data_IF_719989926817
#
_entry.id   IF_719989926817
#
_cell.length_a   1.000
_cell.length_b   1.000
_cell.length_c   1.000
_cell.angle_alpha   90.00
_cell.angle_beta   90.00
_cell.angle_gamma   90.00
#
_symmetry.space_group_name_H-M   'P 1'
#
loop_
_entity.id
_entity.type
_entity.pdbx_description
1 polymer ?
#
# COMPACT_ATOMS: atom_id res chain seq x y z
N UNK A 1 -40.39 8.79 23.68
CA UNK A 1 -39.50 8.76 24.46
C UNK A 1 -38.32 8.45 23.32
N UNK A 2 -37.13 9.34 22.92
CA UNK A 2 -36.73 9.41 21.79
C UNK A 2 -35.40 9.32 22.37
N UNK A 3 -34.98 8.01 22.21
CA UNK A 3 -33.64 7.63 22.47
C UNK A 3 -32.41 8.66 21.69
N UNK A 4 -31.26 8.76 22.61
CA UNK A 4 -30.14 10.26 22.28
C UNK A 4 -29.84 9.48 20.62
N UNK A 5 -29.55 10.40 19.61
CA UNK A 5 -29.17 9.57 17.90
C UNK A 5 -27.94 8.87 18.77
N UNK A 6 -27.29 7.99 17.69
CA UNK A 6 -25.61 8.16 18.02
C UNK A 6 -24.40 8.56 17.69
N UNK A 7 -24.06 9.06 18.81
CA UNK A 7 -23.01 10.38 18.87
C UNK A 7 -21.84 10.13 18.06
N UNK A 8 -21.60 10.76 16.92
CA UNK A 8 -21.09 10.78 15.62
C UNK A 8 -19.36 10.95 16.68
N UNK A 9 -18.64 9.91 17.03
CA UNK A 9 -17.10 10.03 17.35
C UNK A 9 -16.52 10.98 16.80
N UNK A 10 -15.98 11.88 16.73
CA UNK A 10 -15.09 13.02 15.88
C UNK A 10 -13.66 12.25 15.63
N UNK A 11 -13.84 12.07 14.44
CA UNK A 11 -12.33 11.72 13.94
C UNK A 11 -11.36 12.27 14.28
N UNK A 12 -10.30 11.45 15.18
CA UNK A 12 -8.75 12.56 15.38
C UNK A 12 -8.08 13.28 14.28
N UNK A 13 -7.39 13.82 14.36
CA UNK A 13 -6.46 14.78 13.65
C UNK A 13 -5.75 13.51 12.71
N UNK A 14 -5.31 12.78 13.95
CA UNK A 14 -4.28 11.65 14.01
C UNK A 14 -5.06 10.60 12.94
N UNK A 15 -5.96 9.91 12.57
CA UNK A 15 -6.71 9.45 12.05
C UNK A 15 -7.10 9.59 10.41
N UNK A 16 -7.64 10.77 10.28
CA UNK A 16 -7.27 11.94 8.81
C UNK A 16 -5.95 11.56 8.45
N UNK A 17 -4.91 12.26 9.59
CA UNK A 17 -3.17 12.41 8.63
C UNK A 17 -3.12 11.34 8.72
N UNK A 18 -3.31 9.81 9.25
CA UNK A 18 -2.27 8.57 8.87
C UNK A 18 -3.07 8.12 7.73
N UNK A 19 -4.76 8.28 7.26
CA UNK A 19 -5.40 7.48 6.41
C UNK A 19 -4.78 8.75 5.05
N UNK A 20 -4.98 10.05 5.06
CA UNK A 20 -3.91 10.73 3.83
C UNK A 20 -2.39 10.29 4.08
N UNK A 21 -1.58 9.84 4.76
CA UNK A 21 -0.42 9.63 4.03
C UNK A 21 -0.45 8.17 3.61
N UNK A 22 -1.47 7.42 4.06
CA UNK A 22 -1.24 5.77 2.80
C UNK A 22 -1.71 6.26 1.77
N UNK A 23 -2.51 7.34 1.54
CA UNK A 23 -3.43 7.78 0.23
C UNK A 23 -2.26 8.28 -0.44
N UNK A 24 -1.34 9.14 -0.05
CA UNK A 24 -0.35 9.89 -0.83
C UNK A 24 0.70 8.95 -1.06
N UNK A 25 1.19 7.95 -0.41
CA UNK A 25 1.69 6.49 -0.92
C UNK A 25 1.26 6.37 -2.47
N UNK A 26 0.11 6.65 -2.59
CA UNK A 26 -0.69 6.04 -3.92
C UNK A 26 -0.77 6.99 -4.61
N UNK A 27 -1.55 7.97 -4.22
CA UNK A 27 -2.11 8.91 -5.39
C UNK A 27 -1.06 10.44 -5.40
N UNK A 28 -1.13 11.33 -6.42
CA UNK A 28 -1.03 12.43 -5.61
C UNK A 28 -1.70 13.29 -5.01
N UNK A 29 -1.57 14.63 -4.81
CA UNK A 29 -2.41 15.70 -4.18
C UNK A 29 -3.69 16.45 -4.84
N UNK A 30 -3.13 16.26 -5.76
CA UNK A 30 -3.95 16.90 -7.09
C UNK A 30 -4.71 16.23 -7.16
N UNK A 31 -4.67 14.73 -7.91
CA UNK A 31 -5.36 13.14 -7.68
C UNK A 31 -6.44 13.31 -7.13
N UNK A 32 -5.72 13.40 -6.04
CA UNK A 32 -6.60 13.29 -4.34
C UNK A 32 -7.92 14.33 -4.34
N UNK A 33 -7.30 15.52 -4.20
CA UNK A 33 -8.23 16.36 -4.41
C UNK A 33 -9.10 16.71 -5.61
N UNK A 34 -9.23 16.23 -6.42
CA UNK A 34 -10.02 16.35 -7.63
C UNK A 34 -11.21 15.20 -7.35
N UNK A 35 -10.68 13.94 -6.73
CA UNK A 35 -11.50 12.96 -5.96
C UNK A 35 -12.40 13.24 -5.07
N UNK A 36 -11.84 14.44 -3.80
CA UNK A 36 -12.65 14.41 -2.99
C UNK A 36 -13.57 15.75 -3.92
N UNK A 37 -13.53 16.45 -5.01
CA UNK A 37 -14.40 17.59 -5.38
C UNK A 37 -15.60 17.04 -6.35
N UNK A 38 -14.95 15.72 -7.28
CA UNK A 38 -15.61 15.18 -7.49
C UNK A 38 -17.21 14.10 -6.60
N UNK A 39 -16.27 13.85 -5.89
CA UNK A 39 -17.79 12.79 -4.53
C UNK A 39 -18.28 13.81 -3.67
N UNK A 40 -17.71 14.93 -3.39
CA UNK A 40 -18.45 16.19 -2.69
C UNK A 40 -18.68 17.51 -2.90
N UNK A 41 -19.85 17.99 -2.17
CA UNK A 41 -19.66 19.30 -2.52
C UNK A 41 -19.15 20.54 -2.45
N UNK A 42 -17.71 19.81 -1.52
CA UNK A 42 -16.89 20.68 -0.87
C UNK A 42 -15.60 21.51 -1.80
N UNK A 43 -15.41 22.95 -1.86
CA UNK A 43 -14.14 23.48 -2.38
C UNK A 43 -13.23 22.74 -1.79
N UNK A 44 -12.45 21.51 -2.55
CA UNK A 44 -11.08 20.71 -2.02
C UNK A 44 -9.85 21.57 -2.86
N UNK A 45 -8.70 21.81 -2.25
CA UNK A 45 -7.52 21.89 -2.76
C UNK A 45 -5.94 21.13 -2.85
N UNK A 46 -5.10 21.10 -3.48
CA UNK A 46 -4.05 20.54 -2.79
C UNK A 46 -3.45 21.33 -1.69
N UNK A 47 -3.81 22.72 -1.54
CA UNK A 47 -3.30 23.53 -0.55
C UNK A 47 -4.13 23.09 0.51
N UNK A 48 -5.21 22.64 0.78
CA UNK A 48 -5.88 22.27 1.77
C UNK A 48 -5.82 21.22 2.58
N UNK A 49 -5.22 20.04 1.51
CA UNK A 49 -4.91 18.62 1.89
C UNK A 49 -3.45 18.16 2.09
N UNK A 50 -2.51 19.11 1.79
CA UNK A 50 -1.41 19.74 2.56
C UNK A 50 -1.82 20.10 4.02
N UNK A 51 -2.13 21.25 3.82
CA UNK A 51 -2.42 21.77 5.67
C UNK A 51 -2.99 20.59 6.61
N UNK A 52 -3.79 20.25 5.93
CA UNK A 52 -4.40 18.44 7.19
C UNK A 52 -3.56 17.97 7.28
N UNK A 53 -2.58 17.64 6.23
CA UNK A 53 -1.46 16.70 6.40
C UNK A 53 -0.11 16.76 7.91
N UNK A 54 -0.05 18.43 8.40
CA UNK A 54 1.18 19.05 8.89
C UNK A 54 -0.52 19.72 9.94
N UNK A 55 -0.91 20.02 10.30
CA UNK A 55 -1.46 21.08 11.24
C UNK A 55 -2.87 20.29 11.48
N UNK A 56 -2.51 20.46 13.46
CA UNK A 56 -3.86 19.96 14.13
C UNK A 56 -4.73 20.61 13.91
N UNK A 57 -4.93 22.36 13.38
CA UNK A 57 -5.62 23.45 13.57
C UNK A 57 -6.00 23.74 11.79
N UNK A 58 -5.96 22.77 11.06
CA UNK A 58 -6.16 23.07 9.64
C UNK A 58 -7.77 23.42 10.31
N UNK A 59 -8.18 24.68 9.40
CA UNK A 59 -9.61 25.08 9.23
C UNK A 59 -10.43 24.46 8.36
N UNK A 60 -10.54 23.35 8.14
CA UNK A 60 -11.09 22.25 7.14
C UNK A 60 -11.36 21.14 7.85
N UNK A 61 -12.27 20.37 8.04
CA UNK A 61 -12.66 18.94 8.53
C UNK A 61 -13.02 18.07 7.50
N UNK A 62 -12.44 17.02 7.24
CA UNK A 62 -13.14 15.84 6.24
C UNK A 62 -14.27 15.82 7.35
N UNK A 63 -15.70 15.43 6.32
CA UNK A 63 -16.84 15.49 6.22
C UNK A 63 -16.70 13.76 6.80
N UNK A 64 -17.79 12.91 7.60
CA UNK A 64 -17.83 11.66 7.57
C UNK A 64 -18.16 10.45 6.18
N UNK A 65 -18.49 11.12 5.08
CA UNK A 65 -18.82 10.76 3.91
C UNK A 65 -17.49 10.76 3.39
N UNK A 66 -17.04 11.89 3.05
CA UNK A 66 -15.58 12.58 2.38
C UNK A 66 -14.50 11.26 2.99
N UNK A 67 -14.66 11.44 4.13
CA UNK A 67 -13.31 10.30 5.18
C UNK A 67 -13.61 8.95 4.66
N UNK A 68 -15.08 8.36 4.68
CA UNK A 68 -15.51 7.13 4.36
C UNK A 68 -15.34 6.67 2.79
N UNK A 69 -15.40 7.77 1.75
CA UNK A 69 -14.76 7.96 0.24
C UNK A 69 -13.34 7.58 0.36
N UNK A 70 -12.81 8.23 0.98
CA UNK A 70 -11.36 7.97 0.90
C UNK A 70 -10.55 6.88 1.42
N UNK A 71 -11.51 6.04 2.61
CA UNK A 71 -10.85 5.10 2.84
C UNK A 71 -11.21 4.15 1.74
N UNK A 72 -12.17 4.09 0.75
CA UNK A 72 -12.61 3.14 -0.26
C UNK A 72 -11.67 3.48 -1.08
N UNK A 73 -10.50 4.18 -1.22
CA UNK A 73 -9.79 4.42 -2.18
C UNK A 73 -8.55 3.29 -1.97
N UNK A 74 -8.75 3.28 -1.42
CA UNK A 74 -7.63 1.93 -0.56
C UNK A 74 -8.22 0.33 -0.79
N UNK A 75 -7.12 0.03 -1.15
CA UNK A 75 -7.64 -1.80 -1.35
C UNK A 75 -7.65 -2.14 -0.02
N UNK A 76 -8.80 -3.54 0.09
CA UNK A 76 -9.22 -3.89 1.57
C UNK A 76 -8.85 -5.43 1.11
N UNK A 77 -8.94 -6.16 2.61
CA UNK A 77 -8.59 -7.65 2.30
C UNK A 77 -9.62 -8.27 1.88
N UNK A 78 -9.36 -9.21 1.29
CA UNK A 78 -10.71 -10.11 0.86
C UNK A 78 -11.65 -10.63 2.38
N UNK A 79 -12.94 -10.23 2.03
CA UNK A 79 -13.89 -10.61 3.10
C UNK A 79 -13.57 -11.63 3.61
N UNK A 80 -13.46 -12.72 2.47
CA UNK A 80 -12.84 -14.40 3.22
C UNK A 80 -11.49 -14.29 3.19
N UNK A 81 -11.08 -14.10 4.40
CA UNK A 81 -9.76 -14.88 4.45
C UNK A 81 -9.95 -16.24 4.72
N UNK A 82 -9.47 -16.52 2.70
CA UNK A 82 -8.96 -18.00 2.78
C UNK A 82 -8.05 -18.58 3.66
N UNK A 83 -8.10 -20.09 4.02
CA UNK A 83 -6.66 -21.13 4.08
C UNK A 83 -5.99 -20.64 2.93
N UNK A 84 -4.94 -19.87 3.19
CA UNK A 84 -4.01 -20.14 1.79
C UNK A 84 -3.51 -21.27 1.59
N UNK A 85 -3.45 -21.82 0.25
CA UNK A 85 -2.83 -22.93 -0.01
C UNK A 85 -1.57 -23.07 0.21
N UNK A 86 -1.19 -21.59 -0.30
CA UNK A 86 0.77 -21.82 -0.40
C UNK A 86 1.12 -20.02 0.14
N UNK A 87 2.33 -19.72 0.26
CA UNK A 87 2.82 -18.60 0.39
C UNK A 87 3.75 -18.42 -0.59
N UNK A 88 3.72 -17.04 -1.67
CA UNK A 88 4.64 -16.97 -2.87
C UNK A 88 5.65 -15.75 -2.18
N UNK A 89 6.20 -14.88 -3.09
CA UNK A 89 6.95 -13.42 -3.28
C UNK A 89 6.75 -12.99 -4.58
N UNK A 90 7.06 -12.19 -4.93
CA UNK A 90 6.06 -11.54 -6.37
C UNK A 90 7.79 -10.32 -6.77
N UNK A 91 8.76 -10.53 -7.18
CA UNK A 91 10.08 -10.27 -7.68
C UNK A 91 9.33 -9.52 -8.86
N UNK A 92 10.09 -8.29 -9.52
CA UNK A 92 10.20 -7.44 -9.95
C UNK A 92 8.58 -7.58 -10.96
N UNK A 93 7.80 -6.98 -9.63
CA UNK A 93 6.31 -7.39 -10.04
C UNK A 93 5.31 -6.45 -10.72
N UNK A 94 6.06 -5.27 -10.79
CA UNK A 94 5.31 -4.13 -11.51
C UNK A 94 3.92 -3.89 -11.33
N UNK A 95 2.62 -3.82 -12.30
CA UNK A 95 1.75 -3.60 -11.34
C UNK A 95 1.07 -4.73 -10.99
N UNK A 96 1.49 -5.99 -10.45
CA UNK A 96 1.00 -7.30 -9.41
C UNK A 96 0.42 -8.58 -10.58
N UNK A 97 0.71 -8.65 -12.53
CA UNK A 97 -0.56 -8.88 -12.64
C UNK A 97 -0.41 -10.61 -13.17
N UNK A 98 1.31 -10.70 -12.20
CA UNK A 98 1.63 -12.53 -12.15
C UNK A 98 0.90 -12.93 -10.50
N UNK A 99 0.97 -12.02 -9.72
CA UNK A 99 0.27 -12.11 -8.04
C UNK A 99 -1.31 -12.21 -8.36
N UNK A 100 -2.29 -11.83 -9.84
CA UNK A 100 -3.21 -11.90 -9.80
C UNK A 100 -3.49 -13.00 -9.98
N UNK A 101 -3.01 -13.56 -10.86
CA UNK A 101 -3.04 -15.32 -10.78
C UNK A 101 -2.88 -16.12 -10.09
N UNK A 102 -1.64 -15.73 -9.38
CA UNK A 102 -0.99 -17.24 -8.08
C UNK A 102 -2.13 -16.60 -6.94
N UNK A 103 -3.10 -15.32 -6.38
CA UNK A 103 -3.84 -15.41 -5.56
C UNK A 103 -5.15 -16.06 -5.64
N UNK A 104 -5.55 -15.64 -7.01
CA UNK A 104 -6.77 -16.59 -7.46
C UNK A 104 -6.58 -18.22 -7.29
N UNK A 105 -5.74 -19.00 -7.45
CA UNK A 105 -5.44 -20.26 -7.21
C UNK A 105 -5.04 -20.35 -5.63
N UNK A 106 -5.50 -19.71 -4.57
CA UNK A 106 -5.45 -19.83 -3.18
C UNK A 106 -4.28 -19.33 -2.80
N UNK A 107 -2.81 -18.84 -3.60
CA UNK A 107 -1.38 -18.16 -2.87
C UNK A 107 -2.09 -16.58 -2.03
N UNK A 108 -0.65 -16.26 -1.02
CA UNK A 108 -0.78 -15.40 -0.12
C UNK A 108 0.45 -15.48 -0.56
N UNK A 109 0.39 -13.70 -1.02
CA UNK A 109 1.54 -13.14 -1.36
C UNK A 109 2.12 -12.49 -0.24
N UNK A 110 3.68 -13.00 0.77
CA UNK A 110 4.39 -12.10 1.81
C UNK A 110 4.87 -11.41 1.16
N UNK A 111 5.81 -11.36 0.38
CA UNK A 111 6.61 -9.86 -0.15
C UNK A 111 6.78 -10.01 -1.79
N UNK A 112 6.78 -8.19 -1.96
CA UNK A 112 6.82 -7.82 -3.35
C UNK A 112 8.37 -6.77 -3.31
N UNK A 113 8.90 -6.91 -4.52
CA UNK A 113 9.63 -6.32 -4.84
C UNK A 113 9.71 -5.18 -6.19
N UNK A 114 9.43 -3.99 -6.34
CA UNK A 114 9.39 -3.32 -7.47
C UNK A 114 9.56 -1.63 -7.26
N UNK A 115 10.69 -1.63 -8.07
CA UNK A 115 11.59 -0.21 -7.78
C UNK A 115 10.89 1.17 -8.93
N UNK A 116 10.42 0.79 -9.50
CA UNK A 116 9.69 1.88 -10.36
C UNK A 116 8.17 2.19 -9.74
N UNK A 117 9.10 3.60 -9.01
CA UNK A 117 7.45 4.35 -8.53
C UNK A 117 6.36 4.80 -9.34
N UNK A 118 6.09 4.54 -10.55
CA UNK A 118 4.70 4.25 -10.88
C UNK A 118 3.84 2.87 -11.13
N UNK A 119 4.71 1.83 -11.49
CA UNK A 119 4.21 0.43 -11.12
C UNK A 119 3.94 0.10 -9.49
N UNK A 120 4.88 0.55 -8.51
CA UNK A 120 4.78 0.39 -7.01
C UNK A 120 3.46 1.41 -6.55
N UNK A 121 2.95 2.23 -6.85
CA UNK A 121 1.68 3.17 -6.71
C UNK A 121 0.80 2.68 -7.13
N UNK A 122 0.41 1.61 -9.30
CA UNK A 122 -0.40 0.97 -8.85
C UNK A 122 -0.45 -0.29 -8.34
N UNK A 123 0.46 -0.70 -7.79
CA UNK A 123 0.65 -2.27 -6.87
C UNK A 123 -0.39 -1.63 -5.75
N UNK A 124 -0.11 -0.93 -5.49
CA UNK A 124 -0.71 -0.35 -4.37
C UNK A 124 -1.64 0.06 -4.24
N UNK A 125 -2.05 0.79 -5.07
CA UNK A 125 -3.95 0.81 -5.02
C UNK A 125 -4.53 -0.39 -5.47
N UNK A 126 -4.60 -1.47 -5.91
CA UNK A 126 -4.66 -2.94 -6.62
C UNK A 126 -4.77 -3.80 -5.31
N UNK A 127 -3.69 -3.75 -4.93
CA UNK A 127 -3.87 -5.10 -4.28
C UNK A 127 -2.89 -4.73 -2.53
N UNK A 128 -4.26 -5.18 -1.72
CA UNK A 128 -3.95 -5.27 -0.39
C UNK A 128 -2.45 -6.16 0.32
N UNK A 129 -2.09 -5.36 0.66
CA UNK A 129 -0.65 -5.66 1.18
C UNK A 129 -1.28 -5.50 2.90
N UNK A 130 -1.21 -6.82 3.73
CA UNK A 130 -1.34 -6.60 5.16
C UNK A 130 0.10 -6.12 5.65
N UNK A 131 0.21 -5.19 6.52
CA UNK A 131 1.58 -4.55 7.11
C UNK A 131 2.15 -5.62 8.35
N UNK A 132 1.01 -6.46 8.86
CA UNK A 132 2.30 -7.39 9.43
C UNK A 132 2.46 -8.96 8.85
N UNK A 133 2.09 -9.10 7.44
CA UNK A 133 2.62 -10.29 6.87
C UNK A 133 3.35 -9.93 5.88
N UNK A 134 2.85 -8.93 4.88
CA UNK A 134 3.55 -8.66 4.17
C UNK A 134 4.73 -7.76 3.81
N UNK A 135 5.89 -7.82 3.51
CA UNK A 135 7.19 -6.84 3.08
C UNK A 135 7.26 -6.24 1.73
N UNK A 136 7.05 -5.20 1.53
CA UNK A 136 7.25 -4.25 0.34
C UNK A 136 8.85 -3.65 0.12
N UNK A 137 9.60 -4.18 -0.72
CA UNK A 137 10.85 -3.68 -0.77
C UNK A 137 11.07 -3.06 -2.01
N UNK A 138 11.92 -1.58 -2.49
CA UNK A 138 12.01 -1.04 -3.24
C UNK A 138 12.68 -1.64 -4.37
N UNK A 139 14.07 -1.87 -3.84
CA UNK A 139 15.08 -2.16 -4.68
C UNK A 139 15.59 -3.77 -3.93
N UNK A 140 15.47 -4.71 -4.69
CA UNK A 140 15.85 -5.97 -4.29
C UNK A 140 17.42 -6.56 -3.98
N UNK A 141 18.39 -5.32 -4.22
CA UNK A 141 19.81 -5.13 -3.97
C UNK A 141 19.80 -5.01 -2.47
N UNK A 142 18.87 -4.67 -2.01
CA UNK A 142 18.98 -4.06 -0.70
C UNK A 142 19.06 -5.79 0.08
N UNK A 143 18.29 -6.11 -0.23
CA UNK A 143 17.90 -7.77 0.13
C UNK A 143 19.32 -8.30 -0.20
N UNK A 144 19.43 -8.74 -1.47
CA UNK A 144 20.52 -9.62 -1.81
C UNK A 144 21.74 -9.26 -1.49
N UNK A 145 22.20 -7.86 -0.89
CA UNK A 145 23.63 -7.10 -1.14
C UNK A 145 24.09 -7.17 -2.16
N UNK A 146 23.87 -7.28 -3.35
CA UNK A 146 24.28 -7.59 -4.32
C UNK A 146 25.63 -5.98 -4.87
N UNK A 147 24.87 -4.91 -4.24
CA UNK A 147 25.73 -3.70 -4.46
C UNK A 147 26.77 -3.63 -3.64
N UNK A 148 26.86 -4.81 -2.44
CA UNK A 148 28.20 -4.25 -1.41
C UNK A 148 29.02 -5.08 -1.25
N UNK A 149 30.30 -4.31 -1.98
CA UNK A 149 31.52 -4.93 -2.10
C UNK A 149 31.48 -5.67 -0.74
N UNK A 150 32.57 -7.12 -0.96
CA UNK A 150 32.92 -7.95 0.46
C UNK A 150 32.27 -8.52 1.04
N UNK A 151 30.59 -8.47 1.02
CA UNK A 151 29.44 -9.32 1.39
C UNK A 151 30.18 -10.99 0.39
N UNK A 152 29.97 -11.23 1.57
CA UNK A 152 30.15 -12.93 1.36
C UNK A 152 28.72 -13.57 0.98
N UNK A 153 28.76 -14.84 0.05
CA UNK A 153 27.79 -15.39 -0.38
C UNK A 153 26.69 -15.59 1.16
N UNK A 154 27.35 -16.58 1.90
CA UNK A 154 27.08 -16.58 3.47
C UNK A 154 26.39 -15.63 3.65
N UNK A 155 26.69 -14.22 4.15
CA UNK A 155 26.49 -13.24 4.15
C UNK A 155 24.60 -12.43 3.68
N UNK A 156 25.13 -12.76 2.31
CA UNK A 156 23.88 -12.25 1.48
C UNK A 156 23.27 -13.47 1.97
N UNK A 157 22.62 -14.52 1.75
CA UNK A 157 22.22 -15.62 2.29
C UNK A 157 21.50 -16.00 3.55
N UNK A 158 22.37 -15.11 4.26
CA UNK A 158 21.93 -14.84 5.89
C UNK A 158 20.69 -13.51 5.92
N UNK A 159 21.07 -12.44 4.87
CA UNK A 159 20.12 -11.34 5.16
C UNK A 159 18.86 -11.86 4.35
N UNK A 160 19.01 -12.33 3.21
CA UNK A 160 17.79 -13.08 2.68
C UNK A 160 17.06 -13.46 3.74
N UNK A 161 17.20 -14.48 4.36
CA UNK A 161 16.74 -15.38 5.09
C UNK A 161 15.80 -14.56 6.16
N UNK A 162 16.57 -13.50 6.49
CA UNK A 162 16.29 -12.49 8.12
C UNK A 162 15.28 -11.38 6.90
N UNK A 163 15.26 -11.32 6.24
CA UNK A 163 14.37 -10.38 5.29
C UNK A 163 13.52 -10.40 4.47
N UNK A 164 13.13 -12.29 4.17
CA UNK A 164 12.32 -12.52 3.16
C UNK A 164 11.84 -13.45 4.08
N UNK A 165 10.19 -12.91 3.99
CA UNK A 165 9.28 -14.10 4.95
C UNK A 165 9.30 -15.87 4.70
N UNK A 166 9.16 -16.97 5.13
CA UNK A 166 9.00 -18.02 4.47
C UNK A 166 8.08 -18.06 3.51
N UNK A 167 8.50 -18.43 2.59
CA UNK A 167 7.60 -18.92 0.83
C UNK A 167 7.36 -20.76 0.80
N UNK A 168 6.69 -20.39 -0.40
CA UNK A 168 6.92 -21.76 -1.07
C UNK A 168 6.87 -21.77 -2.66
N UNK A 169 6.80 -20.41 -3.05
CA UNK A 169 7.02 -20.24 -4.67
C UNK A 169 7.67 -18.65 -4.52
N UNK A 170 8.50 -18.55 -5.01
CA UNK A 170 9.51 -17.29 -5.78
C UNK A 170 8.73 -17.37 -7.50
N UNK A 171 7.91 -15.97 -7.53
CA UNK A 171 7.66 -14.84 -8.91
C UNK A 171 8.49 -14.09 -9.52
N UNK A 172 8.74 -13.80 -10.57
CA UNK A 172 9.81 -12.96 -11.08
C UNK A 172 9.49 -13.15 -12.70
N UNK A 173 9.22 -11.57 -12.62
CA UNK A 173 8.85 -11.07 -14.39
C UNK A 173 10.20 -10.24 -14.57
N UNK A 174 11.21 -10.63 -14.95
CA UNK A 174 12.31 -10.24 -15.38
C UNK A 174 11.88 -9.36 -16.62
N UNK A 175 12.94 -7.98 -16.77
CA UNK A 175 12.60 -7.07 -17.68
C UNK A 175 13.82 -8.12 -18.53
N UNK A 176 12.88 -8.27 -20.13
CA UNK A 176 13.80 -9.30 -21.31
C UNK A 176 14.65 -8.10 -22.10
N UNK A 177 14.92 -7.19 -21.34
CA UNK A 177 15.34 -5.93 -22.56
C UNK A 177 16.74 -6.24 -22.58
N UNK A 178 17.90 -6.24 -23.50
CA UNK A 178 18.91 -6.57 -23.24
C UNK A 178 19.63 -5.13 -22.69
N UNK A 179 20.60 -5.46 -21.89
CA UNK A 179 21.28 -4.36 -21.48
C UNK A 179 22.56 -4.17 -22.01
#
# INVERSE_FOLDING_TARGET
MTGPAPEQAEKSTATVQALLRQLLDIYDVKTLANQLIAHGESHWSPAILKRLLTSERAGRRLSDGEFRYLQNLLPRPSAAQPDYAFRFIDLFAGIGGIRHGFEAIGGQCVFTSEWNKHAVRTYKANWYCDPHEHHFNADIRDVTLSHKSGVTDEQAAGHIRQTIPAHDGLLAGFPCQPF
#
